data_IF_790409464181
#
_entry.id   IF_790409464181
#
_cell.length_a   1.000
_cell.length_b   1.000
_cell.length_c   1.000
_cell.angle_alpha   90.00
_cell.angle_beta   90.00
_cell.angle_gamma   90.00
#
_symmetry.space_group_name_H-M   'P 1'
#
loop_
_entity.id
_entity.type
_entity.pdbx_description
1 polymer ?
#
# COMPACT_ATOMS: atom_id res chain seq x y z
N UNK A 1 -2.17 9.73 -2.39
CA UNK A 1 -2.22 8.77 -1.08
C UNK A 1 -2.39 8.56 0.20
N UNK A 2 -1.89 9.01 1.12
CA UNK A 2 -1.79 9.43 2.02
C UNK A 2 -3.19 9.59 2.57
N UNK A 3 -4.05 10.61 2.38
CA UNK A 3 -5.30 11.22 2.67
C UNK A 3 -6.06 10.07 2.76
N UNK A 4 -5.92 9.55 1.12
CA UNK A 4 -7.21 8.56 0.87
C UNK A 4 -6.81 7.71 1.47
N UNK A 5 -5.78 6.71 1.79
CA UNK A 5 -5.70 5.86 2.82
C UNK A 5 -6.22 6.10 4.17
N UNK A 6 -5.60 7.14 5.07
CA UNK A 6 -6.06 7.37 6.15
C UNK A 6 -7.79 7.65 6.32
N UNK A 7 -8.46 7.95 5.31
CA UNK A 7 -10.09 8.27 5.26
C UNK A 7 -10.37 6.81 5.45
N UNK A 8 -9.84 5.16 4.67
CA UNK A 8 -10.27 4.42 4.84
C UNK A 8 -9.39 3.33 6.39
N UNK A 9 -8.49 3.87 6.63
CA UNK A 9 -8.24 3.13 7.97
C UNK A 9 -8.12 3.71 9.23
N UNK A 10 -7.96 4.88 9.22
CA UNK A 10 -7.74 5.87 10.43
C UNK A 10 -6.32 6.33 10.21
N UNK A 11 -6.01 6.97 11.02
CA UNK A 11 -4.27 8.03 11.18
C UNK A 11 -3.72 7.29 11.55
N UNK A 12 -3.83 5.94 12.49
CA UNK A 12 -2.80 5.18 13.47
C UNK A 12 -2.38 4.42 12.85
N UNK A 13 -3.38 3.76 11.47
CA UNK A 13 -3.38 2.63 10.65
C UNK A 13 -2.01 3.07 9.12
N UNK A 14 -1.43 4.50 9.23
CA UNK A 14 -1.44 4.87 7.93
C UNK A 14 0.26 5.98 8.87
N UNK A 15 1.31 5.06 8.35
CA UNK A 15 2.78 5.91 8.10
C UNK A 15 3.03 6.38 6.91
N UNK A 16 2.75 7.49 6.80
CA UNK A 16 3.12 8.76 5.70
C UNK A 16 4.73 9.10 5.85
N UNK A 17 5.46 8.08 6.72
CA UNK A 17 7.34 9.18 6.69
C UNK A 17 7.65 7.30 6.82
N UNK A 18 6.89 6.60 6.86
CA UNK A 18 8.01 4.53 6.95
C UNK A 18 9.01 4.94 6.42
N UNK A 19 10.31 3.97 6.71
CA UNK A 19 11.35 4.10 6.42
C UNK A 19 11.59 3.36 5.19
N UNK A 20 12.79 4.00 4.36
CA UNK A 20 12.81 3.79 2.82
C UNK A 20 13.17 2.26 2.99
N UNK A 21 12.95 1.29 1.69
CA UNK A 21 12.75 -0.32 2.29
C UNK A 21 13.99 -0.28 0.81
N UNK A 22 15.26 -1.04 1.09
CA UNK A 22 16.19 -0.97 0.06
C UNK A 22 16.15 -2.52 -0.97
N UNK A 23 14.76 -2.19 -1.76
CA UNK A 23 14.37 -3.20 -2.83
C UNK A 23 14.65 -2.53 -3.64
N UNK A 24 15.30 -3.41 -4.96
CA UNK A 24 15.28 -3.19 -6.25
C UNK A 24 13.88 -3.46 -6.84
N UNK A 25 13.14 -2.40 -7.55
CA UNK A 25 12.21 -2.65 -7.94
C UNK A 25 11.34 -1.55 -9.50
N UNK A 26 10.74 -2.24 -10.39
CA UNK A 26 10.94 -1.50 -11.72
C UNK A 26 10.34 -0.11 -11.94
N UNK A 27 8.81 -0.06 -10.67
CA UNK A 27 8.42 1.23 -10.63
C UNK A 27 9.10 1.99 -10.46
N UNK A 28 10.47 1.95 -10.01
CA UNK A 28 11.55 3.33 -9.80
C UNK A 28 11.61 3.93 -11.31
N UNK A 29 11.32 3.37 -11.95
CA UNK A 29 11.98 3.87 -13.40
C UNK A 29 10.63 4.97 -14.15
N UNK A 30 9.19 4.25 -13.74
CA UNK A 30 8.15 5.09 -13.53
C UNK A 30 8.79 6.55 -13.10
N UNK A 31 8.89 6.59 -12.03
CA UNK A 31 9.07 7.61 -10.59
C UNK A 31 10.14 8.35 -11.16
N UNK A 32 10.85 8.13 -12.26
CA UNK A 32 11.94 8.79 -12.71
C UNK A 32 11.20 9.61 -14.10
N UNK A 33 10.34 9.23 -14.61
CA UNK A 33 9.26 9.94 -15.39
C UNK A 33 7.82 10.87 -14.95
N UNK A 34 7.41 10.42 -14.17
CA UNK A 34 6.12 11.03 -13.55
C UNK A 34 6.04 11.12 -11.98
N UNK A 35 5.68 12.11 -11.86
CA UNK A 35 4.75 12.01 -10.47
C UNK A 35 4.39 11.03 -9.87
N UNK A 36 4.82 10.26 -8.54
CA UNK A 36 3.94 9.03 -8.23
C UNK A 36 4.52 8.63 -7.09
N UNK A 37 3.57 7.61 -6.38
CA UNK A 37 3.87 7.13 -5.14
C UNK A 37 4.00 5.82 -5.34
N UNK A 38 4.91 5.21 -4.58
CA UNK A 38 5.23 3.76 -4.07
C UNK A 38 4.57 3.12 -2.99
N UNK A 39 3.82 2.61 -2.31
CA UNK A 39 3.14 2.31 -1.00
C UNK A 39 3.22 0.83 -0.72
N UNK A 40 3.47 0.45 0.33
CA UNK A 40 3.63 -0.88 0.68
C UNK A 40 2.52 -1.09 1.72
N UNK A 41 1.54 -2.04 1.63
CA UNK A 41 0.78 -2.60 3.09
C UNK A 41 1.40 -3.86 3.92
N UNK A 42 1.51 -3.80 5.04
CA UNK A 42 1.74 -4.62 6.01
C UNK A 42 1.20 -6.31 5.51
N UNK A 43 2.02 -7.34 5.06
CA UNK A 43 1.21 -8.97 5.17
C UNK A 43 0.95 -9.25 7.05
N UNK A 44 1.31 -8.90 7.36
CA UNK A 44 1.42 -8.90 8.70
C UNK A 44 2.45 -9.22 9.41
N UNK A 45 3.11 -9.59 10.94
CA UNK A 45 4.33 -9.56 11.86
C UNK A 45 3.82 -11.03 12.47
N UNK A 46 2.75 -11.49 12.80
CA UNK A 46 2.28 -12.23 14.06
C UNK A 46 2.72 -13.96 13.52
N UNK A 47 3.32 -14.89 13.75
CA UNK A 47 2.70 -16.10 13.85
C UNK A 47 2.89 -16.47 11.90
N UNK A 48 3.59 -17.52 11.44
CA UNK A 48 3.73 -17.66 10.46
C UNK A 48 3.64 -16.73 9.42
N UNK A 49 4.19 -15.38 9.49
CA UNK A 49 4.56 -14.48 8.53
C UNK A 49 5.77 -14.74 8.10
N UNK A 50 5.75 -14.83 6.80
CA UNK A 50 7.20 -14.85 5.99
C UNK A 50 7.35 -13.34 5.34
N UNK A 51 8.79 -13.87 4.80
CA UNK A 51 9.21 -12.39 3.97
C UNK A 51 8.63 -13.48 2.06
N UNK A 52 7.89 -12.16 1.07
CA UNK A 52 8.09 -12.69 -0.29
C UNK A 52 8.63 -13.69 -1.05
N UNK A 53 10.11 -14.15 -1.06
CA UNK A 53 10.65 -14.81 -1.24
C UNK A 53 10.97 -15.91 -0.86
N UNK A 54 10.17 -16.50 0.32
CA UNK A 54 10.40 -17.66 0.90
C UNK A 54 9.08 -18.66 0.23
N UNK A 55 9.47 -20.19 0.11
CA UNK A 55 8.56 -20.98 0.58
C UNK A 55 7.32 -20.97 1.43
N UNK A 56 7.20 -20.34 2.39
CA UNK A 56 6.46 -19.88 3.37
C UNK A 56 5.63 -18.80 3.31
N UNK A 57 5.70 -18.11 1.85
CA UNK A 57 5.22 -17.06 1.57
C UNK A 57 3.68 -17.04 1.29
N UNK A 58 2.57 -16.43 1.99
CA UNK A 58 1.23 -16.60 2.43
C UNK A 58 0.80 -15.04 1.95
N UNK A 59 0.33 -15.00 1.45
CA UNK A 59 -0.56 -13.77 0.79
C UNK A 59 -1.88 -13.71 1.83
N UNK A 60 -1.87 -12.34 2.72
CA UNK A 60 -3.32 -12.85 3.84
C UNK A 60 -4.52 -11.55 3.22
N UNK A 61 -4.82 -12.53 2.51
CA UNK A 61 -6.37 -12.16 1.60
C UNK A 61 -7.27 -11.17 2.63
N UNK A 62 -7.30 -11.13 3.75
CA UNK A 62 -7.65 -10.20 4.59
C UNK A 62 -7.57 -8.51 3.65
N UNK A 63 -6.39 -8.64 3.24
CA UNK A 63 -5.81 -7.83 3.02
C UNK A 63 -6.17 -7.05 1.58
N UNK A 64 -7.03 -8.06 0.89
CA UNK A 64 -7.56 -7.20 -0.82
C UNK A 64 -8.64 -6.51 -0.51
N UNK A 65 -9.51 -6.39 0.52
CA UNK A 65 -10.97 -5.46 0.73
C UNK A 65 -10.07 -3.72 0.71
N UNK A 66 -9.29 -4.24 1.95
CA UNK A 66 -8.54 -2.95 2.30
C UNK A 66 -7.47 -2.06 1.26
N UNK A 67 -6.94 -2.78 0.22
CA UNK A 67 -5.80 -2.31 -0.65
C UNK A 67 -7.20 -1.64 -1.78
N UNK A 68 -7.99 -2.84 -2.14
CA UNK A 68 -8.94 -1.78 -2.88
C UNK A 68 -9.94 -0.89 -2.28
N UNK A 69 -9.84 -0.95 -1.11
CA UNK A 69 -11.27 0.32 -0.71
C UNK A 69 -9.94 1.87 -0.55
N UNK A 70 -8.60 1.63 -0.35
CA UNK A 70 -7.55 2.66 -0.53
C UNK A 70 -7.62 3.07 -1.99
N UNK A 71 -7.61 2.58 -2.77
CA UNK A 71 -7.53 2.33 -4.05
C UNK A 71 -8.70 3.05 -4.61
N UNK A 72 -10.01 2.84 -4.36
CA UNK A 72 -10.97 2.93 -4.93
C UNK A 72 -11.09 4.48 -3.86
N UNK A 73 -10.61 4.79 -2.84
CA UNK A 73 -10.96 6.35 -2.49
C UNK A 73 -10.15 7.32 -3.04
N UNK A 74 -8.91 6.47 -3.33
CA UNK A 74 -7.70 7.47 -3.82
C UNK A 74 -8.45 8.05 -5.46
N UNK A 75 -8.87 7.64 -6.42
CA UNK A 75 -9.49 7.35 -7.38
C UNK A 75 -10.42 7.96 -7.72
N UNK A 76 -11.78 7.99 -6.58
CA UNK A 76 -12.74 8.85 -6.18
C UNK A 76 -12.13 10.28 -6.10
N UNK A 77 -11.09 10.38 -4.75
CA UNK A 77 -10.30 11.65 -4.72
C UNK A 77 -9.84 12.36 -5.62
N UNK A 78 -9.16 11.82 -6.82
CA UNK A 78 -8.44 12.64 -7.81
C UNK A 78 -9.44 12.48 -9.09
N UNK A 79 -10.93 11.67 -9.44
CA UNK A 79 -11.27 11.98 -10.28
C UNK A 79 -12.79 12.98 -9.45
N UNK A 80 -12.83 13.47 -8.69
CA UNK A 80 -14.09 14.03 -7.82
C UNK A 80 -15.51 13.16 -7.66
N UNK A 81 -15.27 12.76 -7.60
CA UNK A 81 -16.54 11.29 -7.57
C UNK A 81 -16.93 11.09 -5.87
N UNK A 82 -18.54 10.54 -5.87
CA UNK A 82 -19.06 10.42 -4.53
C UNK A 82 -18.39 8.87 -4.40
N UNK A 83 -17.88 9.06 -3.46
CA UNK A 83 -17.30 7.17 -3.07
C UNK A 83 -18.05 7.46 -1.18
#
# INVERSE_FOLDING_TARGET
MIAAATRVLGADRVDGLASPVGGSEDFSFMLETVLGAYVMIGNGDGPGAAFVHTPHSDFNDALIPIGISSWLALVAAELNRAW
#
